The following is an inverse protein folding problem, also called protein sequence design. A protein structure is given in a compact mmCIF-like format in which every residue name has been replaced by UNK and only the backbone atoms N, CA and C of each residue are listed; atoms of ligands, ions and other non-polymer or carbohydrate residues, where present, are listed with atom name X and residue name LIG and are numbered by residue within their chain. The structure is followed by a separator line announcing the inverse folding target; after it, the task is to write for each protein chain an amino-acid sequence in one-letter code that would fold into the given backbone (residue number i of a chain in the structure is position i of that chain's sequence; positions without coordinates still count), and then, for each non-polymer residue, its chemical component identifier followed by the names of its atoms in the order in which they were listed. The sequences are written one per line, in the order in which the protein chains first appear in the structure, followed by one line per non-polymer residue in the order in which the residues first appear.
data_IF_900675633694
#
_entry.id   IF_900675633694
#
_cell.length_a   1.000
_cell.length_b   1.000
_cell.length_c   1.000
_cell.angle_alpha   90.00
_cell.angle_beta   90.00
_cell.angle_gamma   90.00
#
_symmetry.space_group_name_H-M   'P 1'
#
loop_
_entity.id
_entity.type
_entity.pdbx_description
1 polymer ?
#
# COMPACT_ATOMS: atom_id res chain seq x y z
N UNK A 1 -51.24 19.11 16.82
CA UNK A 1 -51.04 20.52 17.23
C UNK A 1 -50.23 20.46 18.08
N UNK A 2 -49.03 20.97 17.86
CA UNK A 2 -47.88 21.73 18.84
C UNK A 2 -47.79 22.59 19.90
N UNK A 3 -47.29 22.91 21.27
CA UNK A 3 -45.81 22.86 20.80
C UNK A 3 -45.32 22.48 22.04
N UNK A 4 -43.96 22.32 22.27
CA UNK A 4 -43.03 22.69 23.05
C UNK A 4 -43.35 23.42 23.97
N UNK A 5 -42.55 23.92 25.07
CA UNK A 5 -41.39 24.78 25.68
C UNK A 5 -40.71 24.29 26.77
N UNK A 6 -39.36 24.59 26.11
CA UNK A 6 -38.30 24.67 27.19
C UNK A 6 -38.45 26.19 27.64
N UNK A 7 -37.22 27.37 28.59
CA UNK A 7 -35.99 26.71 29.25
C UNK A 7 -36.12 26.67 30.92
N UNK A 8 -35.34 27.04 31.81
CA UNK A 8 -34.31 27.89 32.29
C UNK A 8 -33.20 27.58 32.89
N UNK A 9 -32.29 28.36 32.50
CA UNK A 9 -31.18 28.09 32.98
C UNK A 9 -31.42 29.49 34.50
N UNK A 10 -30.27 29.05 35.11
CA UNK A 10 -29.63 29.75 36.06
C UNK A 10 -28.59 29.46 36.45
N UNK A 11 -27.48 30.04 36.26
CA UNK A 11 -25.84 29.79 36.89
C UNK A 11 -25.77 30.55 38.25
N UNK A 12 -24.72 29.93 39.02
CA UNK A 12 -23.87 30.66 40.26
C UNK A 12 -22.34 30.02 40.37
N UNK A 13 -21.07 30.78 40.11
CA UNK A 13 -20.24 30.94 40.43
C UNK A 13 -19.46 31.55 41.23
N UNK A 14 -19.09 30.87 42.43
CA UNK A 14 -18.07 31.05 43.38
C UNK A 14 -17.42 30.60 44.11
N UNK A 15 -16.63 30.16 45.01
CA UNK A 15 -14.77 30.50 44.80
C UNK A 15 -14.07 29.36 44.76
N UNK A 16 -12.88 30.04 44.53
CA UNK A 16 -11.64 29.82 44.85
C UNK A 16 -10.93 29.35 46.55
N UNK A 17 -10.43 28.60 46.54
CA UNK A 17 -9.15 28.44 46.47
C UNK A 17 -8.72 26.70 47.89
N UNK A 18 -7.65 25.20 47.43
CA UNK A 18 -6.51 25.30 47.95
C UNK A 18 -6.19 24.36 47.59
N UNK A 19 -4.93 24.76 47.08
CA UNK A 19 -3.46 23.53 46.87
C UNK A 19 -3.40 22.05 46.43
N UNK A 20 -2.74 22.13 45.60
CA UNK A 20 -2.12 21.53 44.94
C UNK A 20 -1.93 19.81 45.12
N UNK A 21 -1.74 18.80 43.99
CA UNK A 21 -0.91 17.82 43.64
C UNK A 21 -1.34 16.95 42.36
N UNK A 22 -0.40 16.86 41.52
CA UNK A 22 -0.40 15.87 40.89
C UNK A 22 -0.71 15.41 39.50
N UNK A 23 -0.22 15.95 38.15
CA UNK A 23 0.12 14.88 37.30
C UNK A 23 -1.19 14.47 36.29
N UNK A 24 -1.38 15.20 35.14
CA UNK A 24 -0.74 14.68 33.46
C UNK A 24 -1.53 15.05 32.54
N UNK A 25 -0.55 15.77 31.80
CA UNK A 25 -1.28 16.53 30.24
C UNK A 25 -1.14 15.76 29.09
N UNK A 26 -2.79 16.22 28.97
CA UNK A 26 -3.61 15.53 27.74
C UNK A 26 -3.38 16.44 26.78
N UNK A 27 -2.96 16.78 25.39
CA UNK A 27 -3.27 17.74 24.73
C UNK A 27 -3.82 17.04 23.56
N UNK A 28 -5.53 17.71 22.95
CA UNK A 28 -6.67 18.14 22.43
C UNK A 28 -6.11 17.32 21.29
N UNK A 29 -7.12 16.18 20.50
CA UNK A 29 -7.31 16.61 18.80
C UNK A 29 -8.62 16.57 18.62
N UNK A 30 -8.64 17.20 17.81
CA UNK A 30 -10.06 17.47 16.64
C UNK A 30 -10.86 16.19 16.33
N UNK A 31 -12.08 16.69 15.92
CA UNK A 31 -12.83 15.59 15.36
C UNK A 31 -12.74 15.48 14.19
N UNK A 32 -12.21 14.09 13.28
CA UNK A 32 -12.27 14.09 12.52
C UNK A 32 -13.49 14.08 11.34
N UNK A 33 -13.32 14.68 10.38
CA UNK A 33 -14.82 14.37 9.40
C UNK A 33 -14.19 13.34 8.69
N UNK A 34 -15.95 12.53 8.80
CA UNK A 34 -16.07 11.46 7.35
C UNK A 34 -15.54 11.77 6.16
N UNK A 35 -14.50 11.00 5.98
CA UNK A 35 -14.39 10.85 4.55
C UNK A 35 -14.67 9.36 3.94
N UNK A 36 -15.47 9.72 3.01
CA UNK A 36 -15.70 8.33 1.85
C UNK A 36 -14.82 7.79 1.72
N UNK A 37 -15.15 6.49 0.96
CA UNK A 37 -13.65 5.61 0.62
C UNK A 37 -13.37 6.07 -0.53
N UNK A 38 -11.68 5.78 -1.10
CA UNK A 38 -11.90 6.46 -2.33
C UNK A 38 -11.78 5.62 -3.33
N UNK A 39 -12.64 6.39 -4.57
CA UNK A 39 -12.47 5.61 -6.25
C UNK A 39 -11.25 5.24 -6.49
N UNK A 40 -11.27 3.72 -7.04
CA UNK A 40 -10.34 3.08 -7.36
C UNK A 40 -9.54 4.26 -8.28
N UNK A 41 -8.19 3.81 -8.10
CA UNK A 41 -6.91 4.79 -9.11
C UNK A 41 -7.33 4.60 -10.40
N UNK A 42 -7.68 5.25 -11.80
CA UNK A 42 -7.27 4.85 -12.86
C UNK A 42 -6.54 4.05 -13.86
N UNK A 43 -6.85 3.03 -14.56
CA UNK A 43 -5.70 2.18 -15.04
C UNK A 43 -4.86 3.02 -15.55
N UNK A 44 -3.08 2.32 -15.50
CA UNK A 44 -2.51 3.33 -15.99
C UNK A 44 -2.64 3.30 -17.37
N UNK A 45 -2.55 4.36 -17.64
CA UNK A 45 -2.68 4.70 -19.35
C UNK A 45 -1.42 4.17 -20.16
N UNK A 46 -1.59 3.08 -20.63
CA UNK A 46 -0.12 2.70 -21.57
C UNK A 46 0.35 3.74 -22.42
N UNK A 47 1.44 4.58 -22.08
CA UNK A 47 2.28 5.44 -22.66
C UNK A 47 2.54 5.07 -23.94
N UNK A 48 1.77 4.92 -25.06
CA UNK A 48 2.15 3.97 -26.71
C UNK A 48 3.32 5.66 -26.74
N UNK A 49 4.00 5.03 -27.47
CA UNK A 49 5.25 6.60 -28.60
C UNK A 49 3.61 6.99 -28.93
N UNK A 50 4.67 8.24 -29.43
CA UNK A 50 3.37 9.30 -30.63
C UNK A 50 4.05 8.86 -32.19
N UNK A 51 5.15 7.69 -32.15
CA UNK A 51 6.12 7.52 -33.22
C UNK A 51 4.49 6.04 -34.26
N UNK A 52 4.52 7.00 -35.53
CA UNK A 52 3.55 6.08 -36.00
C UNK A 52 4.26 4.55 -36.39
N UNK A 53 2.95 4.18 -35.76
CA UNK A 53 2.91 2.42 -35.99
C UNK A 53 2.58 2.13 -37.54
N UNK A 54 2.95 1.08 -37.93
CA UNK A 54 2.62 0.13 -39.24
C UNK A 54 1.05 0.96 -39.70
N UNK A 55 0.29 0.69 -38.64
CA UNK A 55 -1.34 1.08 -39.39
C UNK A 55 -1.12 2.37 -39.12
N UNK A 56 -0.70 3.14 -38.30
CA UNK A 56 -0.67 4.46 -38.24
C UNK A 56 -0.61 5.18 -39.79
N UNK A 57 0.83 4.99 -40.06
CA UNK A 57 1.64 4.49 -41.21
C UNK A 57 1.10 4.93 -42.60
N UNK A 58 0.22 3.61 -42.64
CA UNK A 58 -0.58 3.00 -43.75
C UNK A 58 -1.76 4.00 -44.12
N UNK A 59 -2.27 4.39 -42.71
CA UNK A 59 -3.79 5.49 -42.92
C UNK A 59 -3.34 6.56 -43.92
N UNK A 60 -1.94 7.24 -43.75
CA UNK A 60 -1.61 8.14 -43.63
C UNK A 60 -1.29 8.57 -45.15
N UNK A 61 -0.69 7.36 -45.44
CA UNK A 61 0.20 7.55 -46.47
C UNK A 61 -1.28 6.98 -47.78
N UNK A 62 -2.27 6.38 -47.12
CA UNK A 62 -3.52 6.21 -48.20
C UNK A 62 -4.19 7.37 -48.16
N UNK A 63 -4.35 8.47 -46.98
CA UNK A 63 -5.10 9.82 -47.30
C UNK A 63 -4.14 10.45 -48.20
N UNK A 64 -2.84 10.55 -48.04
CA UNK A 64 -2.29 11.42 -49.29
C UNK A 64 -2.16 10.87 -50.59
N UNK A 65 -2.47 9.91 -50.88
CA UNK A 65 -2.24 8.92 -52.42
C UNK A 65 -3.89 9.13 -52.47
N UNK A 66 -5.09 9.26 -51.56
CA UNK A 66 -6.46 9.54 -52.06
C UNK A 66 -6.44 11.16 -52.18
N UNK A 67 -5.76 11.64 -50.96
CA UNK A 67 -5.97 13.24 -51.96
C UNK A 67 -5.34 13.37 -52.87
N UNK A 68 -4.22 13.27 -53.33
CA UNK A 68 -3.28 13.37 -54.54
C UNK A 68 -4.54 12.96 -55.85
N UNK A 69 -4.78 11.97 -55.96
CA UNK A 69 -5.95 11.25 -56.89
C UNK A 69 -6.81 12.24 -57.02
N UNK A 70 -7.85 12.33 -56.11
CA UNK A 70 -8.87 13.57 -56.02
C UNK A 70 -8.26 14.73 -56.64
N UNK A 71 -7.58 15.51 -55.63
CA UNK A 71 -7.09 16.60 -56.74
C UNK A 71 -6.38 16.27 -58.40
N UNK A 72 -5.94 15.32 -58.33
CA UNK A 72 -5.39 15.11 -59.99
C UNK A 72 -6.63 14.67 -60.79
N UNK A 73 -7.87 14.81 -60.56
CA UNK A 73 -9.19 14.65 -60.96
C UNK A 73 -9.47 16.45 -61.47
N UNK A 74 -9.55 17.32 -60.70
CA UNK A 74 -9.58 18.80 -60.97
C UNK A 74 -8.25 19.11 -61.95
N UNK A 75 -7.68 18.35 -63.15
CA UNK A 75 -6.97 18.78 -63.88
C UNK A 75 -7.59 19.70 -64.99
N UNK A 76 -6.38 20.19 -66.09
CA UNK A 76 -6.51 21.30 -66.87
C UNK A 76 -8.07 20.82 -67.82
N UNK A 77 -7.76 19.56 -68.25
CA UNK A 77 -8.48 19.20 -69.09
C UNK A 77 -9.89 19.03 -68.97
N UNK A 78 -10.22 18.45 -67.52
CA UNK A 78 -11.34 18.20 -67.08
C UNK A 78 -11.97 19.72 -66.67
N UNK A 79 -11.26 20.67 -66.32
CA UNK A 79 -11.59 22.31 -66.08
C UNK A 79 -11.69 22.82 -67.37
N UNK A 80 -11.15 23.10 -68.36
CA UNK A 80 -10.95 23.43 -69.84
C UNK A 80 -12.44 22.98 -70.72
N UNK A 81 -12.95 21.42 -70.35
CA UNK A 81 -14.28 21.04 -70.85
C UNK A 81 -15.25 22.03 -70.21
N UNK A 82 -14.97 22.01 -69.10
CA UNK A 82 -16.45 22.74 -68.50
C UNK A 82 -16.55 24.10 -68.32
N UNK A 83 -15.39 24.80 -69.47
CA UNK A 83 -15.51 26.34 -69.24
C UNK A 83 -15.03 26.48 -70.56
N UNK A 84 -15.28 26.14 -71.81
CA UNK A 84 -14.50 26.23 -72.81
C UNK A 84 -14.75 27.54 -73.81
N UNK A 85 -15.15 28.33 -73.21
CA UNK A 85 -15.62 30.13 -73.79
C UNK A 85 -14.56 30.68 -72.59
N UNK A 86 -14.13 30.54 -71.54
CA UNK A 86 -13.62 30.68 -70.80
C UNK A 86 -12.15 30.89 -70.92
N UNK A 87 -11.58 28.93 -71.13
CA UNK A 87 -10.70 28.75 -71.74
C UNK A 87 -10.16 28.96 -72.96
N UNK A 88 -10.61 29.32 -73.93
CA UNK A 88 -10.13 30.32 -75.48
C UNK A 88 -9.96 31.95 -75.00
N UNK A 89 -10.54 32.46 -74.17
CA UNK A 89 -10.17 33.50 -74.17
C UNK A 89 -9.62 34.35 -73.30
N UNK A 90 -9.09 33.70 -71.88
CA UNK A 90 -8.32 33.71 -70.90
C UNK A 90 -7.74 32.62 -70.06
N UNK A 91 -6.88 31.78 -70.65
CA UNK A 91 -6.55 30.41 -70.22
C UNK A 91 -5.70 30.69 -69.02
N UNK A 92 -4.82 31.93 -69.22
CA UNK A 92 -4.04 32.13 -67.71
C UNK A 92 -4.66 32.16 -66.50
N UNK A 93 -5.40 33.29 -67.05
CA UNK A 93 -6.90 32.79 -65.54
C UNK A 93 -7.09 32.42 -64.89
N UNK A 94 -7.57 31.39 -65.67
CA UNK A 94 -8.22 29.82 -65.67
C UNK A 94 -7.17 29.27 -64.93
N UNK A 95 -6.60 28.98 -65.75
CA UNK A 95 -5.18 28.46 -64.89
C UNK A 95 -4.86 28.59 -63.73
N UNK A 96 -4.57 30.01 -63.51
CA UNK A 96 -4.62 30.55 -62.17
C UNK A 96 -5.27 30.12 -61.11
N UNK A 97 -7.07 30.24 -61.38
CA UNK A 97 -7.97 29.72 -60.76
C UNK A 97 -7.64 28.18 -60.73
N UNK A 98 -7.42 27.47 -61.22
CA UNK A 98 -7.20 26.28 -61.05
C UNK A 98 -6.24 25.87 -60.17
N UNK A 99 -4.87 26.07 -60.35
CA UNK A 99 -3.93 26.15 -59.64
C UNK A 99 -4.11 26.53 -57.74
N UNK A 100 -4.58 28.34 -57.76
CA UNK A 100 -5.45 28.30 -56.35
C UNK A 100 -6.31 26.94 -55.76
N UNK A 101 -7.05 26.90 -56.98
CA UNK A 101 -8.09 25.98 -56.17
C UNK A 101 -7.91 24.89 -55.50
N UNK A 102 -6.62 23.92 -56.71
CA UNK A 102 -5.76 22.65 -55.96
C UNK A 102 -5.41 22.72 -54.57
N UNK A 103 -4.39 23.61 -54.75
CA UNK A 103 -3.29 24.23 -53.85
C UNK A 103 -3.79 24.77 -52.36
N UNK A 104 -5.04 25.39 -52.18
CA UNK A 104 -6.04 25.69 -51.21
C UNK A 104 -6.95 24.54 -50.43
N UNK A 105 -7.31 23.85 -51.76
CA UNK A 105 -8.21 22.41 -51.05
C UNK A 105 -6.76 21.51 -50.49
N UNK A 106 -5.70 21.46 -51.20
CA UNK A 106 -5.14 20.42 -50.49
C UNK A 106 -4.22 21.02 -49.52
N UNK A 107 -4.04 22.20 -48.98
CA UNK A 107 -3.75 22.78 -47.66
C UNK A 107 -4.53 22.84 -46.75
N UNK A 108 -6.28 22.66 -46.69
CA UNK A 108 -6.82 22.94 -46.33
C UNK A 108 -7.17 21.66 -45.60
N UNK A 109 -6.79 20.31 -46.66
CA UNK A 109 -7.44 19.26 -46.05
C UNK A 109 -6.65 18.18 -45.37
N UNK A 110 -5.17 18.40 -45.39
CA UNK A 110 -4.14 18.20 -45.20
C UNK A 110 -4.37 19.00 -43.33
N UNK A 111 -4.28 20.05 -43.40
CA UNK A 111 -4.38 20.66 -42.20
C UNK A 111 -5.65 20.33 -41.50
N UNK A 112 -6.53 20.34 -41.68
CA UNK A 112 -7.86 19.38 -41.18
C UNK A 112 -7.68 18.15 -40.86
N UNK A 113 -6.69 17.08 -41.72
CA UNK A 113 -6.37 15.91 -41.34
C UNK A 113 -5.62 15.58 -40.38
N UNK A 114 -4.66 16.71 -39.96
CA UNK A 114 -3.76 16.81 -38.90
C UNK A 114 -4.39 17.23 -37.67
N UNK A 115 -5.35 17.74 -37.93
CA UNK A 115 -6.36 18.33 -36.83
C UNK A 115 -7.19 17.45 -36.23
N UNK A 116 -7.48 16.48 -36.93
CA UNK A 116 -8.64 15.40 -36.41
C UNK A 116 -7.39 14.34 -36.29
N UNK A 117 -6.48 13.87 -36.51
CA UNK A 117 -5.17 13.04 -36.05
C UNK A 117 -4.81 13.37 -34.57
N UNK A 118 -4.47 14.59 -33.91
CA UNK A 118 -3.98 15.43 -33.22
C UNK A 118 -5.75 15.01 -32.06
N UNK A 119 -6.47 15.88 -32.66
CA UNK A 119 -8.00 15.77 -31.69
C UNK A 119 -8.75 14.18 -30.82
N UNK A 120 -8.24 13.07 -32.20
CA UNK A 120 -8.69 11.76 -31.54
C UNK A 120 -8.26 10.93 -31.26
N UNK A 121 -6.46 11.83 -30.81
CA UNK A 121 -5.38 10.63 -30.69
C UNK A 121 -5.53 9.55 -31.48
N UNK A 122 -5.30 9.39 -32.72
CA UNK A 122 -5.60 8.24 -33.77
C UNK A 122 -4.49 7.40 -33.56
N UNK A 123 -2.75 8.27 -33.97
CA UNK A 123 -1.91 7.64 -33.67
C UNK A 123 -1.93 6.95 -32.74
N UNK A 124 -1.89 7.42 -30.96
CA UNK A 124 -1.81 6.27 -29.89
C UNK A 124 -2.94 4.81 -29.88
N UNK A 125 -3.66 5.63 -29.89
CA UNK A 125 -5.05 4.78 -30.29
C UNK A 125 -4.75 3.29 -31.59
N UNK A 126 -4.10 4.12 -32.49
CA UNK A 126 -3.67 2.50 -33.70
C UNK A 126 -2.49 1.52 -33.00
N UNK A 127 -1.28 2.59 -31.96
CA UNK A 127 -0.30 2.03 -31.82
C UNK A 127 -0.87 1.02 -30.62
N UNK A 128 -1.75 1.23 -29.55
CA UNK A 128 -2.12 0.42 -28.74
C UNK A 128 -2.97 -0.70 -29.28
N UNK A 129 -3.83 -0.40 -30.57
CA UNK A 129 -4.65 -1.36 -31.39
C UNK A 129 -3.76 -2.19 -31.55
N UNK A 130 -2.18 -2.37 -32.42
CA UNK A 130 -1.54 -3.07 -32.55
C UNK A 130 -0.81 -3.77 -31.73
N UNK A 131 -0.17 -3.13 -30.21
CA UNK A 131 -0.08 -3.73 -29.12
C UNK A 131 -1.05 -4.96 -29.04
N UNK A 132 -2.63 -4.49 -28.97
CA UNK A 132 -3.62 -5.54 -27.93
C UNK A 132 -3.38 -6.48 -28.94
N UNK A 133 -3.37 -6.54 -30.92
CA UNK A 133 -3.17 -7.72 -31.93
C UNK A 133 -2.12 -8.43 -31.36
N UNK A 134 -0.33 -8.06 -31.17
CA UNK A 134 0.38 -8.59 -30.73
C UNK A 134 0.42 -9.60 -29.50
N UNK A 135 -0.36 -9.13 -28.55
CA UNK A 135 -0.88 -9.72 -27.11
C UNK A 135 -1.74 -10.74 -27.57
N UNK A 136 -2.74 -10.34 -28.24
CA UNK A 136 -4.07 -11.83 -28.89
C UNK A 136 -2.96 -12.63 -29.61
N UNK A 137 -2.57 -12.28 -30.32
CA UNK A 137 -1.76 -13.75 -31.35
C UNK A 137 -0.79 -14.67 -30.24
N UNK A 138 0.46 -13.85 -29.99
CA UNK A 138 1.46 -14.48 -28.87
C UNK A 138 0.42 -15.56 -27.62
N UNK A 139 -0.89 -14.62 -27.37
CA UNK A 139 -1.28 -15.81 -26.10
C UNK A 139 -2.75 -16.81 -26.78
N UNK A 140 -2.72 -16.41 -28.19
CA UNK A 140 -3.49 -17.50 -29.16
C UNK A 140 -2.46 -18.41 -29.57
N UNK A 141 -1.34 -18.22 -29.95
CA UNK A 141 -0.46 -19.65 -30.13
C UNK A 141 0.14 -20.39 -28.62
N UNK A 142 -0.01 -19.70 -27.60
CA UNK A 142 -0.17 -19.79 -26.52
C UNK A 142 -0.73 -21.28 -25.81
N UNK A 143 -1.99 -20.67 -26.42
CA UNK A 143 -3.34 -21.14 -25.80
C UNK A 143 -3.68 -22.73 -26.87
N UNK A 144 -3.61 -23.94 -26.34
CA UNK A 144 -4.53 -25.24 -26.82
C UNK A 144 -5.73 -25.28 -26.42
N UNK A 145 -6.51 -23.87 -26.39
CA UNK A 145 -7.71 -24.24 -25.94
C UNK A 145 -8.67 -23.40 -27.02
N UNK A 146 -9.77 -23.71 -26.83
CA UNK A 146 -11.29 -23.72 -27.37
C UNK A 146 -11.53 -22.26 -28.31
N UNK A 147 -11.97 -21.69 -29.16
CA UNK A 147 -12.13 -20.28 -29.33
C UNK A 147 -12.66 -19.31 -28.06
N UNK A 148 -12.02 -18.64 -27.85
CA UNK A 148 -12.79 -17.64 -27.06
C UNK A 148 -13.75 -17.18 -27.15
N UNK A 149 -14.85 -17.67 -26.59
CA UNK A 149 -16.52 -16.69 -26.23
C UNK A 149 -16.50 -15.78 -26.41
N UNK A 150 -17.11 -14.62 -27.46
CA UNK A 150 -16.70 -13.12 -27.54
C UNK A 150 -17.89 -12.65 -26.20
N UNK A 151 -17.48 -11.29 -26.12
CA UNK A 151 -17.85 -10.81 -25.04
C UNK A 151 -19.50 -10.50 -25.03
N UNK A 152 -20.29 -10.58 -25.84
CA UNK A 152 -21.53 -10.40 -26.46
C UNK A 152 -22.44 -11.48 -25.73
N UNK A 153 -21.63 -12.36 -25.85
CA UNK A 153 -22.30 -13.63 -25.50
C UNK A 153 -22.23 -14.03 -24.02
N UNK A 154 -21.27 -12.98 -23.46
CA UNK A 154 -20.59 -13.45 -21.72
C UNK A 154 -22.28 -13.11 -20.82
N UNK A 155 -22.61 -13.75 -20.06
CA UNK A 155 -23.03 -13.15 -18.94
C UNK A 155 -22.82 -12.37 -17.79
N UNK A 156 -23.61 -10.95 -17.84
CA UNK A 156 -22.51 -10.17 -16.58
C UNK A 156 -21.98 -10.64 -15.63
N UNK A 157 -22.70 -12.06 -15.02
CA UNK A 157 -22.17 -12.53 -13.72
C UNK A 157 -20.24 -12.87 -13.93
N UNK A 158 -20.33 -13.14 -15.39
CA UNK A 158 -18.71 -13.94 -15.86
C UNK A 158 -18.00 -12.66 -15.90
N UNK A 159 -18.07 -11.58 -16.63
CA UNK A 159 -17.59 -10.39 -16.69
C UNK A 159 -17.18 -9.68 -15.60
N UNK A 160 -18.04 -9.82 -14.64
CA UNK A 160 -17.64 -8.74 -12.98
C UNK A 160 -16.56 -10.10 -12.00
N UNK A 161 -16.93 -11.53 -12.15
CA UNK A 161 -16.09 -12.51 -12.11
C UNK A 161 -14.35 -12.38 -12.57
N UNK A 162 -14.10 -11.80 -13.76
CA UNK A 162 -13.19 -11.33 -14.53
C UNK A 162 -12.46 -10.66 -14.05
N UNK A 163 -12.91 -9.34 -13.78
CA UNK A 163 -13.11 -8.29 -13.43
C UNK A 163 -12.15 -8.17 -11.96
N UNK A 164 -13.08 -9.13 -11.08
CA UNK A 164 -12.63 -8.99 -9.84
C UNK A 164 -11.53 -10.07 -9.07
N UNK A 165 -11.24 -11.42 -10.08
CA UNK A 165 -10.57 -12.16 -9.59
C UNK A 165 -9.16 -11.62 -10.06
N UNK A 166 -8.29 -10.69 -11.00
CA UNK A 166 -7.04 -10.49 -10.79
C UNK A 166 -7.13 -9.71 -9.26
N UNK A 167 -8.00 -8.87 -9.13
CA UNK A 167 -7.78 -7.55 -7.26
C UNK A 167 -7.40 -9.28 -6.22
N UNK A 168 -8.76 -10.10 -6.26
CA UNK A 168 -8.45 -10.91 -5.30
C UNK A 168 -7.98 -11.71 -5.01
N UNK A 169 -6.81 -12.23 -6.37
CA UNK A 169 -5.73 -12.94 -6.05
C UNK A 169 -4.99 -12.52 -5.87
N UNK A 170 -4.88 -10.88 -5.99
CA UNK A 170 -3.37 -9.52 -5.51
C UNK A 170 -3.65 -9.81 -3.91
N UNK A 171 -4.86 -9.69 -3.46
CA UNK A 171 -4.91 -9.40 -2.08
C UNK A 171 -5.20 -10.50 -1.38
N UNK A 172 -5.74 -11.60 -1.99
CA UNK A 172 -5.27 -13.27 -1.66
C UNK A 172 -3.58 -13.65 -1.25
N UNK A 173 -2.88 -13.54 -2.26
CA UNK A 173 -1.39 -13.73 -2.51
C UNK A 173 -0.82 -12.74 -0.92
N UNK A 174 -1.12 -11.40 -1.16
CA UNK A 174 -0.46 -11.07 0.02
C UNK A 174 -0.84 -11.00 1.38
N UNK A 175 -2.25 -11.59 1.54
CA UNK A 175 -2.45 -12.08 2.81
C UNK A 175 -1.91 -13.76 3.51
N UNK A 176 -1.96 -14.28 2.19
CA UNK A 176 -1.33 -15.65 2.79
C UNK A 176 0.24 -15.47 3.21
N UNK A 177 0.97 -14.23 2.16
CA UNK A 177 2.49 -14.21 2.99
C UNK A 177 2.74 -13.83 4.14
N UNK A 178 1.33 -13.03 4.61
CA UNK A 178 1.38 -12.24 6.27
C UNK A 178 1.16 -13.23 7.02
N UNK A 179 0.06 -14.09 6.66
CA UNK A 179 -0.42 -15.09 7.60
C UNK A 179 0.87 -16.45 7.49
N UNK A 180 1.64 -16.74 6.31
CA UNK A 180 2.97 -17.17 6.49
C UNK A 180 4.08 -17.12 7.33
N UNK A 181 4.04 -15.37 7.42
CA UNK A 181 5.12 -14.64 7.70
C UNK A 181 4.53 -14.84 9.76
N UNK A 182 3.64 -14.61 10.13
CA UNK A 182 2.74 -14.10 11.72
C UNK A 182 2.90 -15.63 12.01
N UNK A 183 2.68 -17.23 11.12
CA UNK A 183 2.71 -18.22 11.55
C UNK A 183 4.42 -18.99 12.12
N UNK A 184 5.61 -18.23 11.23
CA UNK A 184 6.70 -18.71 11.13
C UNK A 184 7.50 -18.09 12.64
N UNK A 185 7.09 -16.77 12.56
CA UNK A 185 7.36 -15.68 13.62
C UNK A 185 6.19 -16.39 14.95
N UNK A 186 5.32 -16.92 15.12
CA UNK A 186 4.92 -17.47 16.17
C UNK A 186 5.21 -18.97 16.56
N UNK A 187 6.14 -19.47 15.63
CA UNK A 187 6.70 -20.98 15.81
C UNK A 187 7.73 -20.46 16.55
N UNK A 188 8.74 -19.69 16.09
CA UNK A 188 10.22 -19.22 16.84
C UNK A 188 9.83 -18.97 18.23
N UNK A 189 8.77 -17.83 18.29
CA UNK A 189 8.31 -17.34 19.74
C UNK A 189 8.23 -18.44 20.87
N UNK A 190 7.55 -19.52 20.25
CA UNK A 190 6.63 -21.05 20.87
C UNK A 190 7.61 -21.45 22.20
N UNK A 191 8.78 -21.93 20.31
CA UNK A 191 10.26 -22.57 20.97
C UNK A 191 11.18 -22.27 21.60
N UNK A 192 11.20 -20.70 21.60
CA UNK A 192 11.76 -19.80 22.42
C UNK A 192 11.28 -19.67 24.05
N UNK A 193 9.73 -19.66 24.28
CA UNK A 193 9.38 -19.49 25.62
C UNK A 193 9.83 -20.99 26.10
N UNK A 194 9.24 -22.33 25.04
CA UNK A 194 9.74 -23.21 25.59
C UNK A 194 11.01 -23.68 26.28
N UNK A 195 12.13 -23.34 25.12
CA UNK A 195 13.85 -22.89 25.83
C UNK A 195 13.37 -22.79 26.91
N UNK A 196 13.04 -20.75 27.37
CA UNK A 196 13.21 -20.22 28.36
C UNK A 196 12.30 -21.22 29.64
N UNK A 197 11.33 -21.66 29.63
CA UNK A 197 10.76 -22.62 30.57
C UNK A 197 11.49 -23.82 31.02
N UNK A 198 12.24 -24.18 30.16
CA UNK A 198 13.07 -25.21 30.70
C UNK A 198 14.61 -24.84 31.39
N UNK A 199 14.87 -23.97 31.03
CA UNK A 199 15.82 -23.26 31.60
C UNK A 199 15.30 -22.96 32.87
N UNK A 200 14.18 -22.00 33.09
CA UNK A 200 13.71 -21.89 34.62
C UNK A 200 13.71 -23.25 35.30
N UNK A 201 13.56 -23.99 35.14
CA UNK A 201 13.01 -25.39 35.82
C UNK A 201 14.48 -25.46 36.47
N UNK A 202 15.04 -25.77 35.33
CA UNK A 202 16.44 -26.19 35.67
C UNK A 202 17.30 -25.29 36.40
N UNK A 203 16.94 -23.86 36.70
CA UNK A 203 17.57 -23.09 37.44
C UNK A 203 16.65 -23.00 39.07
N UNK A 204 15.38 -23.77 38.96
CA UNK A 204 14.34 -23.77 40.16
C UNK A 204 15.17 -25.28 40.99
N UNK A 205 15.39 -25.88 39.98
CA UNK A 205 15.88 -27.09 40.66
C UNK A 205 17.31 -26.85 41.20
N UNK A 206 17.97 -26.38 40.89
CA UNK A 206 19.77 -25.82 41.33
C UNK A 206 19.10 -25.14 42.78
N UNK A 207 18.68 -24.03 42.54
CA UNK A 207 17.99 -22.85 43.78
C UNK A 207 17.58 -24.11 45.10
N UNK A 208 16.94 -25.12 44.85
CA UNK A 208 16.16 -26.07 45.89
C UNK A 208 17.37 -26.52 46.36
N UNK A 209 18.26 -27.22 45.21
CA UNK A 209 19.25 -28.15 45.96
C UNK A 209 20.25 -27.03 46.89
N UNK A 210 20.64 -26.11 46.66
CA UNK A 210 21.06 -24.95 47.17
C UNK A 210 20.59 -24.84 48.39
N UNK A 211 19.41 -24.58 48.36
CA UNK A 211 18.81 -24.09 50.18
C UNK A 211 18.93 -25.56 50.76
N UNK A 212 18.49 -26.53 50.12
CA UNK A 212 18.11 -27.83 51.23
C UNK A 212 19.94 -28.26 51.76
N UNK A 213 21.20 -27.91 50.59
CA UNK A 213 22.37 -28.07 51.30
C UNK A 213 22.53 -26.96 52.42
N UNK A 214 21.68 -25.47 52.43
CA UNK A 214 22.40 -24.27 53.71
C UNK A 214 20.88 -24.78 54.35
N UNK A 215 20.26 -25.63 54.36
CA UNK A 215 19.40 -26.17 55.80
C UNK A 215 20.19 -27.34 55.99
N UNK A 216 20.76 -27.87 55.64
CA UNK A 216 21.53 -29.44 56.45
C UNK A 216 22.25 -28.66 57.14
N UNK A 217 23.55 -28.09 55.96
CA UNK A 217 24.43 -27.69 56.81
C UNK A 217 24.24 -26.20 57.97
N UNK A 218 23.09 -25.53 58.45
CA UNK A 218 22.77 -24.93 59.47
C UNK A 218 22.14 -26.41 60.40
N UNK A 219 21.24 -27.77 59.62
CA UNK A 219 21.22 -28.58 60.76
C UNK A 219 22.17 -29.23 61.80
N UNK A 220 23.69 -29.32 60.52
CA UNK A 220 24.80 -29.50 60.95
C UNK A 220 25.44 -29.15 62.09
N UNK A 221 25.78 -27.64 61.53
CA UNK A 221 26.13 -26.85 62.81
C UNK A 221 25.38 -26.20 64.12
N UNK A 222 23.73 -26.94 63.60
CA UNK A 222 23.42 -27.05 65.39
C UNK A 222 23.82 -27.20 66.61
N UNK A 223 24.52 -28.39 66.79
CA UNK A 223 24.73 -29.22 68.08
C UNK A 223 25.88 -28.52 68.26
N UNK A 224 26.93 -28.13 67.67
CA UNK A 224 27.79 -27.08 67.67
C UNK A 224 27.70 -25.90 68.48
N UNK A 225 26.68 -25.13 67.92
CA UNK A 225 25.82 -24.27 68.22
C UNK A 225 25.72 -24.46 69.58
N UNK A 226 25.07 -24.84 69.97
CA UNK A 226 24.46 -25.66 71.65
C UNK A 226 25.33 -25.56 72.69
N UNK A 227 26.43 -26.88 71.89
CA UNK A 227 27.95 -26.96 72.66
C UNK A 227 28.96 -25.62 73.01
N UNK A 228 28.84 -24.75 71.57
CA UNK A 228 29.42 -23.41 72.04
C UNK A 228 28.45 -22.55 73.10
N UNK A 229 27.71 -22.66 73.06
CA UNK A 229 26.48 -21.84 73.87
C UNK A 229 26.44 -22.46 75.19
N UNK A 230 26.37 -23.73 75.55
CA UNK A 230 26.87 -24.04 76.98
C UNK A 230 28.09 -23.84 77.52
N UNK A 231 29.58 -24.21 76.36
CA UNK A 231 31.27 -23.96 76.78
C UNK A 231 30.62 -21.99 77.21
N UNK A 232 30.22 -21.08 76.71
CA UNK A 232 30.23 -19.68 76.59
C UNK A 232 29.40 -19.54 78.27
N UNK A 233 27.78 -20.23 78.33
CA UNK A 233 26.91 -20.33 79.74
C UNK A 233 28.31 -20.48 80.72
N UNK A 234 29.27 -21.54 80.76
CA UNK A 234 30.23 -22.49 81.61
C UNK A 234 31.03 -21.33 82.17
N UNK A 235 31.91 -20.80 81.10
CA UNK A 235 32.64 -19.41 80.57
C UNK A 235 32.26 -18.24 81.16
N UNK A 236 31.19 -18.15 80.97
CA UNK A 236 30.63 -16.78 81.69
C UNK A 236 30.18 -16.37 83.37
N UNK A 237 29.96 -18.03 83.70
CA UNK A 237 29.49 -18.46 84.98
C UNK A 237 30.80 -18.53 85.87
N UNK A 238 32.24 -19.14 84.88
CA UNK A 238 33.44 -19.05 85.52
C UNK A 238 33.99 -17.40 85.79
N UNK A 239 33.61 -16.64 85.04
CA UNK A 239 34.11 -15.51 85.31
C UNK A 239 33.85 -14.83 86.10
N UNK A 240 32.37 -14.61 85.97
CA UNK A 240 31.30 -14.54 87.43
C UNK A 240 32.08 -14.61 88.58
N UNK A 241 32.60 -16.08 88.58
CA UNK A 241 32.96 -16.79 89.70
C UNK A 241 34.20 -16.02 90.48
N UNK A 242 35.19 -16.14 89.32
CA UNK A 242 36.68 -15.49 89.56
C UNK A 242 36.05 -13.60 89.53
N UNK A 243 35.53 -13.36 89.70
CA UNK A 243 35.18 -11.63 89.84
C UNK A 243 34.23 -11.43 90.61
N UNK A 244 33.88 -12.40 91.61
CA UNK A 244 33.78 -12.47 92.66
C UNK A 244 34.67 -13.01 93.74
N UNK A 245 35.90 -13.94 93.44
CA UNK A 245 36.90 -13.93 94.54
C UNK A 245 37.70 -13.05 94.66
N UNK A 246 37.63 -11.60 93.98
CA UNK A 246 38.41 -10.45 94.43
C UNK A 246 37.77 -10.21 95.91
N UNK A 247 37.18 -10.03 96.84
CA UNK A 247 36.52 -9.26 97.77
C UNK A 247 37.00 -10.37 99.12
N UNK A 248 38.05 -10.60 99.44
CA UNK A 248 37.57 -11.16 101.08
C UNK A 248 39.25 -11.34 101.10
N UNK A 249 39.82 -10.23 101.26
CA UNK A 249 41.00 -9.83 102.21
C UNK A 249 40.38 -9.43 103.75
N UNK A 250 41.20 -10.44 105.03
CA UNK A 250 41.07 -9.66 105.99
C UNK A 250 40.32 -9.60 106.83
N UNK A 251 39.97 -10.96 107.98
CA UNK A 251 39.64 -10.64 109.79
C UNK A 251 39.80 -12.37 109.98
N UNK A 252 40.32 -12.66 110.70
CA UNK A 252 41.22 -12.37 112.22
C UNK A 252 42.22 -13.45 112.19
#
# INVERSE_FOLDING_TARGET
MAPDPQPEQSAQAEAAQETAQSQSQEPEQQPESEQDPPASPPLPQRHTAVTPGPRAARLQELYARSLKKTLGKIGWDNVAGCYPTVAKRAEGVLRQVQGQMVDKLGEKCEKEFDNIMVSRQVVPKLNDLESLISDASRRRAESTTEEPTPPHLLPPSAILAAHLTPALTAHQSQLNARLQTTQSQNALLYDEVRRQREEIRTLLDALEAVVADVQGANDALRPVIDDVATETRQGIAAVDAADGGGEQGASS
#
